data_IF_122510784311
#
_entry.id   IF_122510784311
#
_cell.length_a   1.000
_cell.length_b   1.000
_cell.length_c   1.000
_cell.angle_alpha   90.00
_cell.angle_beta   90.00
_cell.angle_gamma   90.00
#
_symmetry.space_group_name_H-M   'P 1'
#
loop_
_entity.id
_entity.type
_entity.pdbx_description
1 polymer ?
#
# COMPACT_ATOMS: atom_id res chain seq x y z
N UNK A 1 -3.92 27.38 -8.09
CA UNK A 1 -3.66 26.19 -7.61
C UNK A 1 -2.33 26.37 -6.98
N UNK A 2 -2.28 25.64 -5.22
CA UNK A 2 -1.25 26.04 -4.75
C UNK A 2 -0.03 25.26 -6.05
N UNK A 3 1.29 26.20 -6.02
CA UNK A 3 2.30 25.09 -6.19
C UNK A 3 3.14 23.77 -5.55
N UNK A 4 3.16 22.79 -6.56
CA UNK A 4 3.78 21.48 -6.09
C UNK A 4 4.39 21.31 -5.14
N UNK A 5 5.32 22.61 -4.80
CA UNK A 5 6.48 22.93 -3.56
C UNK A 5 5.89 22.95 -2.48
N UNK A 6 4.62 23.83 -2.54
CA UNK A 6 3.82 24.31 -1.46
C UNK A 6 3.62 22.74 -0.72
N UNK A 7 2.63 22.40 -1.64
CA UNK A 7 1.70 21.00 -0.97
C UNK A 7 3.18 19.82 -0.73
N UNK A 8 4.34 19.66 -1.48
CA UNK A 8 5.49 19.09 -0.99
C UNK A 8 5.89 19.28 0.82
N UNK A 9 5.75 20.86 1.20
CA UNK A 9 6.05 21.59 2.16
C UNK A 9 5.11 21.32 3.27
N UNK A 10 3.80 21.32 2.71
CA UNK A 10 2.96 20.65 3.45
C UNK A 10 2.73 19.20 4.08
N UNK A 11 3.09 18.45 3.22
CA UNK A 11 3.30 16.63 3.27
C UNK A 11 4.27 16.78 4.04
N UNK A 12 5.87 17.29 4.44
CA UNK A 12 6.55 17.68 5.69
C UNK A 12 6.27 18.02 6.88
N UNK A 13 5.64 19.15 6.55
CA UNK A 13 4.83 19.35 8.07
C UNK A 13 3.76 18.50 8.75
N UNK A 14 2.70 17.62 7.58
CA UNK A 14 2.18 16.78 8.24
C UNK A 14 3.04 15.59 8.93
N UNK A 15 4.19 15.06 7.98
CA UNK A 15 4.97 13.76 8.59
C UNK A 15 5.45 14.08 9.73
N UNK A 16 5.84 15.32 10.06
CA UNK A 16 6.73 15.80 11.42
C UNK A 16 5.83 15.40 12.57
N UNK A 17 4.09 16.70 12.09
CA UNK A 17 2.86 16.52 13.18
C UNK A 17 2.49 14.52 13.32
N UNK A 18 3.28 13.80 12.58
CA UNK A 18 2.51 12.25 12.83
C UNK A 18 0.61 12.50 12.14
N UNK A 19 0.73 13.32 11.34
CA UNK A 19 -0.95 13.45 10.64
C UNK A 19 -0.53 13.20 9.33
N UNK A 20 -0.58 11.73 9.26
CA UNK A 20 -0.36 10.70 8.17
C UNK A 20 -1.70 10.66 7.34
N UNK A 21 -3.04 10.91 7.85
CA UNK A 21 -4.36 10.91 6.80
C UNK A 21 -4.12 12.60 5.81
N UNK A 22 -3.40 13.94 6.41
CA UNK A 22 -3.43 15.02 6.10
C UNK A 22 -2.48 14.83 4.71
N UNK A 23 -1.11 13.80 5.58
CA UNK A 23 -0.19 13.98 4.63
C UNK A 23 -0.69 12.93 3.43
N UNK A 24 -1.09 11.88 3.10
CA UNK A 24 -1.97 11.37 2.26
C UNK A 24 -2.51 12.18 1.31
N UNK A 25 -3.43 13.09 1.85
CA UNK A 25 -3.91 14.02 1.13
C UNK A 25 -3.23 14.50 -0.03
N UNK A 26 -1.83 15.83 1.10
CA UNK A 26 -1.33 15.93 -0.23
C UNK A 26 -0.47 15.36 -1.04
N UNK A 27 0.35 14.23 -0.26
CA UNK A 27 0.76 13.23 -1.52
C UNK A 27 -0.23 12.91 -2.45
N UNK A 28 -1.22 12.52 -2.12
CA UNK A 28 -2.61 12.16 -3.27
C UNK A 28 -2.33 13.03 -4.35
N UNK A 29 -2.24 14.71 -4.25
CA UNK A 29 -2.65 15.47 -4.99
C UNK A 29 -0.91 15.58 -5.88
N UNK A 30 -0.19 15.28 -5.13
CA UNK A 30 1.05 15.97 -6.11
C UNK A 30 1.07 14.12 -6.96
N UNK A 31 0.60 13.33 -6.49
CA UNK A 31 0.61 11.76 -7.08
C UNK A 31 -0.14 11.94 -8.39
N UNK A 32 -1.27 12.57 -8.36
CA UNK A 32 -2.18 12.69 -9.67
C UNK A 32 -2.42 14.06 -10.62
N UNK A 33 -1.40 14.79 -10.41
CA UNK A 33 -1.02 16.04 -10.99
C UNK A 33 0.07 15.96 -11.75
N UNK A 34 -0.13 15.84 -12.94
CA UNK A 34 0.37 15.67 -13.99
C UNK A 34 1.65 17.35 -14.21
N UNK A 35 2.66 17.02 -14.63
CA UNK A 35 3.31 18.24 -14.92
C UNK A 35 2.93 18.84 -16.61
N UNK A 36 2.46 19.83 -16.52
CA UNK A 36 1.95 20.75 -17.21
C UNK A 36 3.03 20.17 -19.03
N UNK A 37 4.24 20.39 -18.88
CA UNK A 37 5.01 20.75 -20.17
C UNK A 37 5.21 18.67 -20.53
N UNK A 38 5.04 17.67 -19.34
CA UNK A 38 5.85 16.55 -20.37
C UNK A 38 3.95 15.84 -20.04
N UNK A 39 2.86 16.09 -19.43
CA UNK A 39 2.08 15.13 -19.66
C UNK A 39 1.65 13.90 -18.37
N UNK A 40 3.09 14.33 -17.94
CA UNK A 40 3.27 12.50 -16.81
C UNK A 40 2.97 12.91 -15.22
N UNK A 41 3.24 12.75 -14.54
CA UNK A 41 3.53 12.25 -13.14
C UNK A 41 5.74 11.86 -12.92
N UNK A 42 6.20 12.95 -12.65
CA UNK A 42 7.37 12.33 -11.75
C UNK A 42 8.00 12.42 -10.58
N UNK A 43 8.10 11.73 -9.81
CA UNK A 43 7.69 12.00 -8.68
C UNK A 43 9.88 11.80 -8.03
N UNK A 44 10.67 12.77 -7.28
CA UNK A 44 12.01 12.52 -6.88
C UNK A 44 11.78 11.53 -6.00
N UNK A 45 12.87 11.12 -5.64
CA UNK A 45 13.10 10.06 -4.73
C UNK A 45 12.69 10.66 -3.25
N UNK A 46 12.70 11.42 -3.01
CA UNK A 46 11.94 12.28 -1.58
C UNK A 46 10.89 12.35 -1.80
N UNK A 47 9.81 12.40 -2.65
CA UNK A 47 8.42 12.48 -3.09
C UNK A 47 7.63 11.01 -2.96
N UNK A 48 8.65 10.14 -3.46
CA UNK A 48 8.01 8.70 -3.28
C UNK A 48 8.31 8.23 -2.20
N UNK A 49 9.34 8.64 -1.01
CA UNK A 49 9.08 7.82 0.08
C UNK A 49 7.59 8.83 0.85
N UNK A 50 8.22 10.13 0.69
CA UNK A 50 6.66 10.61 1.27
C UNK A 50 5.38 10.33 0.97
N UNK A 51 5.61 9.62 -0.32
CA UNK A 51 4.24 9.43 -0.96
C UNK A 51 3.84 7.80 0.14
N UNK A 52 4.87 7.01 0.37
CA UNK A 52 4.83 5.68 0.55
C UNK A 52 4.85 5.75 2.29
N UNK A 53 4.97 6.69 2.98
CA UNK A 53 5.21 6.47 4.36
C UNK A 53 3.83 7.33 4.68
N UNK A 54 2.94 7.49 4.15
CA UNK A 54 1.47 8.29 4.25
C UNK A 54 0.80 7.23 3.97
N UNK A 55 0.79 6.77 2.70
CA UNK A 55 -0.30 5.51 2.65
C UNK A 55 0.16 4.58 3.81
N UNK A 56 1.13 4.05 3.81
CA UNK A 56 1.76 2.92 5.19
C UNK A 56 1.36 3.19 6.37
N UNK A 57 1.85 4.76 6.55
CA UNK A 57 0.85 4.71 8.15
C UNK A 57 -0.40 5.20 8.69
N UNK A 58 -1.40 5.20 7.78
CA UNK A 58 -2.46 5.26 7.32
C UNK A 58 -3.39 3.80 7.11
N UNK A 59 -2.88 3.05 6.50
CA UNK A 59 -2.98 1.60 6.18
C UNK A 59 -2.60 0.72 8.00
N UNK A 60 -1.33 1.12 8.20
CA UNK A 60 -1.19 0.24 9.82
C UNK A 60 -2.22 0.84 10.40
N UNK A 61 -2.31 2.00 10.81
CA UNK A 61 -2.72 2.16 11.80
C UNK A 61 -4.29 1.75 11.92
N UNK A 62 -5.23 1.09 10.52
CA UNK A 62 -6.63 1.17 10.70
C UNK A 62 -5.94 -1.01 10.39
N UNK A 63 -5.03 -1.50 10.22
CA UNK A 63 -4.64 -2.79 10.26
C UNK A 63 -4.92 -2.79 11.98
N UNK A 64 -3.72 -1.91 12.89
CA UNK A 64 -3.87 -2.22 14.19
C UNK A 64 -5.41 -2.67 14.72
N UNK A 65 -6.40 -1.36 14.22
CA UNK A 65 -7.57 -1.10 14.83
C UNK A 65 -8.29 -2.57 14.54
N UNK A 66 -8.31 -2.91 13.09
CA UNK A 66 -8.82 -4.04 12.53
C UNK A 66 -8.29 -5.58 13.15
N UNK A 67 -7.39 -5.57 13.70
CA UNK A 67 -7.06 -6.93 15.08
C UNK A 67 -7.42 -6.83 16.24
N UNK A 68 -7.36 -5.67 16.65
CA UNK A 68 -8.00 -5.40 17.82
C UNK A 68 -9.79 -5.71 18.00
N UNK A 69 -10.44 -5.27 17.22
CA UNK A 69 -11.85 -5.40 16.92
C UNK A 69 -11.84 -6.61 16.40
N UNK A 70 -11.26 -7.82 15.65
CA UNK A 70 -11.21 -8.75 15.79
C UNK A 70 -11.09 -10.04 16.88
N UNK A 71 -9.54 -9.27 17.51
CA UNK A 71 -9.43 -10.47 19.27
C UNK A 71 -11.05 -9.64 20.04
N UNK A 72 -11.55 -8.88 19.95
CA UNK A 72 -12.84 -8.33 20.87
C UNK A 72 -14.11 -9.13 20.01
N UNK A 73 -14.23 -9.75 18.64
CA UNK A 73 -15.13 -10.29 18.61
C UNK A 73 -15.08 -12.03 18.30
N UNK A 74 -13.80 -12.52 18.75
CA UNK A 74 -13.35 -13.80 19.39
C UNK A 74 -13.88 -13.82 20.90
N UNK A 75 -13.72 -12.92 21.70
CA UNK A 75 -13.86 -13.14 23.12
C UNK A 75 -15.75 -13.23 23.00
N UNK A 76 -16.31 -11.57 23.01
CA UNK A 76 -17.57 -12.19 22.72
C UNK A 76 -18.38 -13.27 22.03
N UNK A 77 -18.00 -13.53 21.02
CA UNK A 77 -18.59 -14.95 20.27
C UNK A 77 -18.65 -15.88 21.33
N UNK A 78 -17.40 -15.94 22.07
CA UNK A 78 -17.41 -17.28 23.20
C UNK A 78 -18.47 -17.19 24.22
N UNK A 79 -19.39 -15.94 24.37
CA UNK A 79 -20.09 -15.77 25.33
C UNK A 79 -21.64 -16.78 24.98
N UNK A 80 -22.00 -17.00 26.25
CA UNK A 80 -23.92 -17.55 25.41
C UNK A 80 -24.50 -16.34 24.83
N UNK A 81 -24.39 -15.28 25.35
CA UNK A 81 -25.30 -13.87 24.34
C UNK A 81 -24.36 -12.72 24.92
N UNK A 82 -24.01 -11.81 23.98
CA UNK A 82 -23.09 -11.13 23.70
C UNK A 82 -24.07 -9.66 23.32
N UNK A 83 -24.61 -8.85 24.02
CA UNK A 83 -25.37 -7.67 23.09
C UNK A 83 -24.37 -6.56 22.36
N UNK A 84 -23.31 -7.11 22.48
CA UNK A 84 -22.35 -5.98 21.82
C UNK A 84 -21.66 -6.63 20.46
N UNK A 85 -22.30 -7.79 20.26
CA UNK A 85 -20.94 -8.66 19.00
C UNK A 85 -21.62 -8.19 18.12
N UNK A 86 -22.96 -7.64 17.70
CA UNK A 86 -23.18 -7.15 15.93
C UNK A 86 -22.71 -5.79 15.93
N UNK A 87 -22.91 -5.07 17.24
CA UNK A 87 -22.06 -3.67 17.21
C UNK A 87 -20.64 -3.89 16.64
N UNK A 88 -19.86 -4.70 16.93
CA UNK A 88 -18.77 -4.97 16.62
C UNK A 88 -18.29 -5.29 15.64
N UNK A 89 -19.07 -6.37 15.41
CA UNK A 89 -18.99 -6.75 13.83
C UNK A 89 -19.39 -5.47 12.75
N UNK A 90 -20.41 -4.41 12.99
CA UNK A 90 -20.59 -3.37 12.34
C UNK A 90 -19.58 -2.77 12.30
N UNK A 91 -18.74 -2.07 13.35
CA UNK A 91 -17.48 -1.56 13.30
C UNK A 91 -16.36 -2.13 12.51
N UNK A 92 -15.95 -3.28 12.73
CA UNK A 92 -15.61 -4.54 12.16
C UNK A 92 -15.46 -3.98 10.62
N UNK A 93 -16.66 -4.14 9.68
CA UNK A 93 -16.99 -4.12 8.60
C UNK A 93 -16.60 -2.78 8.06
N UNK A 94 -16.85 -1.96 8.51
CA UNK A 94 -16.56 -0.09 8.36
C UNK A 94 -15.14 0.00 8.16
N UNK A 95 -13.86 -0.31 9.32
CA UNK A 95 -12.93 -0.07 8.99
C UNK A 95 -12.21 -1.11 7.78
N UNK A 96 -12.47 -2.36 7.95
CA UNK A 96 -12.40 -2.91 6.46
C UNK A 96 -12.63 -2.66 5.13
N UNK A 97 -13.75 -1.44 5.27
CA UNK A 97 -14.11 -0.73 4.05
C UNK A 97 -13.30 0.35 3.61
N UNK A 98 -12.50 0.77 4.93
CA UNK A 98 -11.88 2.18 5.17
C UNK A 98 -10.44 1.63 4.33
N UNK A 99 -10.28 0.62 5.08
CA UNK A 99 -8.83 -0.17 4.58
C UNK A 99 -8.91 -0.64 2.94
N UNK A 100 -10.13 -0.68 2.44
CA UNK A 100 -9.61 -0.79 1.22
C UNK A 100 -10.01 -0.29 0.27
N UNK A 101 -10.78 0.99 0.56
CA UNK A 101 -10.54 2.18 -0.07
C UNK A 101 -9.21 2.56 -0.18
N UNK A 102 -8.32 2.91 0.88
CA UNK A 102 -7.19 3.34 0.88
C UNK A 102 -6.01 2.82 0.68
N UNK A 103 -6.10 1.61 0.25
CA UNK A 103 -5.64 0.61 -0.40
C UNK A 103 -5.53 0.48 -2.06
N UNK A 104 -7.11 0.64 -2.51
CA UNK A 104 -6.97 1.02 -3.96
C UNK A 104 -7.62 2.13 -4.71
N UNK A 105 -7.34 3.63 -3.58
CA UNK A 105 -6.87 4.59 -4.23
C UNK A 105 -5.54 4.54 -4.74
N UNK A 106 -4.36 4.26 -3.67
CA UNK A 106 -2.73 4.57 -3.86
C UNK A 106 -2.56 2.90 -5.51
N UNK A 107 -3.74 2.20 -5.94
CA UNK A 107 -3.52 1.14 -6.68
C UNK A 107 -3.99 2.24 -8.02
N UNK A 108 -4.72 2.69 -7.64
CA UNK A 108 -5.33 3.84 -8.89
C UNK A 108 -3.94 4.65 -9.23
N UNK A 109 -3.86 5.30 -8.48
CA UNK A 109 -2.62 6.36 -8.81
C UNK A 109 -1.38 5.71 -8.72
N UNK A 110 -1.50 3.95 -8.65
CA UNK A 110 0.35 3.80 -9.25
C UNK A 110 -0.14 3.00 -10.82
N UNK A 111 -1.73 3.06 -11.00
CA UNK A 111 -1.66 2.31 -12.55
C UNK A 111 -2.21 3.54 -13.51
N UNK A 112 -2.91 4.39 -12.97
CA UNK A 112 -2.71 5.67 -13.63
C UNK A 112 -1.79 6.53 -14.21
N UNK A 113 -0.98 6.99 -13.03
CA UNK A 113 -0.26 7.66 -13.33
C UNK A 113 1.27 7.41 -13.06
N UNK A 114 1.67 6.76 -11.66
CA UNK A 114 2.92 6.35 -11.60
C UNK A 114 4.07 5.91 -11.93
N UNK A 115 3.37 4.29 -12.52
CA UNK A 115 4.09 3.41 -13.30
C UNK A 115 4.08 3.88 -14.75
N UNK A 116 3.04 4.75 -15.25
CA UNK A 116 3.21 5.11 -16.51
C UNK A 116 4.02 6.12 -16.60
N UNK A 117 4.32 6.93 -16.27
CA UNK A 117 5.39 8.42 -15.72
C UNK A 117 6.50 7.61 -15.20
N UNK A 118 6.75 6.39 -14.90
CA UNK A 118 8.09 6.08 -14.25
C UNK A 118 8.79 6.05 -15.76
N UNK A 119 10.75 6.81 -15.25
CA UNK A 119 11.75 6.91 -16.30
C UNK A 119 12.49 6.09 -16.51
N UNK A 120 12.80 5.93 -15.02
CA UNK A 120 14.05 4.38 -14.62
C UNK A 120 13.38 3.21 -14.05
N UNK A 121 14.54 2.17 -14.41
CA UNK A 121 14.53 0.93 -13.83
C UNK A 121 14.25 1.30 -12.40
N UNK A 122 14.45 2.26 -11.82
CA UNK A 122 14.38 1.72 -10.03
C UNK A 122 13.44 2.47 -9.76
N UNK A 123 12.75 3.03 -10.19
CA UNK A 123 11.47 4.02 -10.15
C UNK A 123 10.48 3.19 -10.58
N UNK A 124 10.27 2.05 -11.66
CA UNK A 124 9.78 1.21 -12.07
C UNK A 124 8.91 -0.61 -10.89
N UNK A 125 10.72 -0.55 -10.72
CA UNK A 125 10.93 -1.40 -9.30
C UNK A 125 9.93 -0.91 -8.24
N UNK A 126 10.48 0.47 -7.64
CA UNK A 126 9.88 0.74 -6.58
C UNK A 126 7.94 0.57 -6.66
N UNK A 127 7.63 1.31 -7.93
CA UNK A 127 6.08 1.31 -7.44
C UNK A 127 5.65 -0.05 -8.10
N UNK A 128 5.96 -1.16 -8.46
CA UNK A 128 5.56 -2.27 -9.19
C UNK A 128 6.02 -3.09 -7.47
N UNK A 129 6.73 -3.06 -6.94
CA UNK A 129 6.64 -3.27 -5.21
C UNK A 129 5.47 -3.07 -4.37
N UNK A 130 5.52 -1.74 -4.52
CA UNK A 130 4.21 -0.98 -3.66
C UNK A 130 3.32 -1.69 -4.03
N UNK A 131 2.53 -1.77 -5.86
CA UNK A 131 1.56 -2.04 -5.75
C UNK A 131 1.53 -3.98 -5.56
N UNK A 132 2.25 -4.38 -5.05
CA UNK A 132 2.57 -5.58 -4.73
C UNK A 132 1.68 -5.64 -3.16
N UNK A 133 2.47 -4.92 -2.43
CA UNK A 133 2.43 -4.71 -1.15
C UNK A 133 0.95 -4.21 -0.77
N UNK A 134 0.80 -3.56 -1.68
CA UNK A 134 -1.12 -3.04 -0.85
C UNK A 134 -1.96 -3.78 -1.66
N UNK A 135 -1.46 -4.48 -2.63
CA UNK A 135 -2.53 -6.10 -3.16
C UNK A 135 -2.79 -6.79 -2.29
N UNK A 136 -1.19 -7.42 -1.57
CA UNK A 136 -1.13 -8.28 -0.19
C UNK A 136 -1.73 -7.72 0.75
N UNK A 137 -1.70 -6.20 1.09
CA UNK A 137 -2.69 -5.83 2.31
C UNK A 137 -4.23 -6.72 2.09
N UNK A 138 -4.36 -6.02 0.86
CA UNK A 138 -5.94 -6.32 0.58
C UNK A 138 -6.42 -7.83 0.63
N UNK A 139 -5.25 -8.61 0.43
CA UNK A 139 -5.54 -10.06 0.70
C UNK A 139 -5.67 -10.38 2.03
N UNK A 140 -5.50 -9.60 3.29
CA UNK A 140 -5.86 -9.98 4.67
C UNK A 140 -7.21 -9.52 5.12
N UNK A 141 -8.00 -8.77 4.45
CA UNK A 141 -9.22 -8.88 4.60
C UNK A 141 -9.97 -9.51 3.86
N UNK A 142 -10.08 -9.30 2.64
CA UNK A 142 -10.72 -10.02 1.40
C UNK A 142 -10.68 -11.44 1.74
N UNK A 143 -12.24 -12.30 1.09
CA UNK A 143 -12.11 -13.62 1.47
C UNK A 143 -12.40 -13.99 0.18
N UNK A 144 -12.38 -15.45 -0.20
CA UNK A 144 -13.39 -16.20 -1.24
C UNK A 144 -12.70 -15.65 -2.68
N UNK A 145 -13.35 -15.23 -3.75
CA UNK A 145 -12.95 -15.37 -4.73
C UNK A 145 -12.07 -13.75 -5.31
N UNK A 146 -12.46 -12.65 -4.74
CA UNK A 146 -12.08 -11.74 -4.48
C UNK A 146 -10.37 -12.06 -3.57
N UNK A 147 -10.49 -12.64 -2.62
CA UNK A 147 -9.15 -12.97 -2.04
C UNK A 147 -8.28 -13.64 -3.02
N UNK A 148 -8.54 -14.62 -3.37
CA UNK A 148 -7.46 -15.19 -4.80
C UNK A 148 -7.52 -14.13 -5.70
N UNK A 149 -8.09 -13.39 -6.43
CA UNK A 149 -7.82 -12.20 -7.33
C UNK A 149 -6.93 -11.66 -6.91
N UNK A 150 -7.06 -11.11 -5.44
CA UNK A 150 -6.04 -10.05 -5.04
C UNK A 150 -4.68 -10.55 -5.07
N UNK A 151 -4.36 -12.06 -4.49
CA UNK A 151 -3.30 -12.97 -4.53
C UNK A 151 -2.34 -13.29 -6.11
N UNK A 152 -3.36 -12.99 -6.83
CA UNK A 152 -2.59 -13.45 -8.16
C UNK A 152 -2.22 -11.96 -8.60
N UNK A 153 -2.97 -11.05 -8.21
CA UNK A 153 -2.36 -9.58 -8.49
C UNK A 153 -1.12 -9.02 -7.97
N UNK A 154 -0.93 -9.85 -6.78
CA UNK A 154 -0.02 -9.24 -5.74
C UNK A 154 1.48 -9.64 -6.04
N UNK A 155 0.89 -11.19 -6.86
CA UNK A 155 2.08 -12.27 -7.13
C UNK A 155 2.45 -11.69 -8.27
N UNK A 156 1.61 -11.09 -9.50
CA UNK A 156 2.09 -10.21 -10.65
C UNK A 156 2.55 -9.30 -10.61
N UNK A 157 2.44 -8.77 -9.79
CA UNK A 157 3.36 -7.20 -9.47
C UNK A 157 4.79 -7.62 -8.64
N UNK A 158 4.56 -8.41 -7.87
CA UNK A 158 6.30 -8.68 -7.27
C UNK A 158 6.90 -8.99 -8.03
N UNK A 159 6.37 -9.97 -9.21
CA UNK A 159 7.44 -10.68 -10.07
C UNK A 159 7.54 -9.80 -10.87
N UNK A 160 6.52 -8.89 -11.79
CA UNK A 160 7.03 -7.77 -12.47
C UNK A 160 8.15 -6.86 -12.04
N UNK A 161 8.28 -6.47 -10.83
CA UNK A 161 9.44 -5.72 -10.10
C UNK A 161 10.49 -6.56 -9.95
N UNK A 162 10.92 -7.61 -9.92
CA UNK A 162 11.54 -8.45 -9.52
C UNK A 162 12.81 -8.62 -11.93
N UNK A 163 11.61 -9.18 -12.43
CA UNK A 163 12.05 -9.11 -13.45
C UNK A 163 12.34 -7.66 -14.13
N UNK A 164 11.88 -6.86 -13.92
CA UNK A 164 12.07 -5.22 -14.33
C UNK A 164 13.60 -4.94 -13.55
N UNK A 165 13.89 -5.50 -12.21
CA UNK A 165 15.33 -4.77 -11.28
C UNK A 165 16.53 -5.71 -12.35
N UNK A 166 16.23 -7.25 -12.76
CA UNK A 166 16.98 -7.58 -13.26
C UNK A 166 17.13 -7.00 -14.67
N UNK A 167 16.41 -7.01 -15.51
CA UNK A 167 16.87 -6.45 -16.78
C UNK A 167 17.39 -5.06 -16.68
N UNK A 168 16.99 -4.50 -16.05
CA UNK A 168 18.06 -3.39 -15.94
C UNK A 168 18.79 -3.19 -15.09
N UNK A 169 19.37 -4.03 -14.59
CA UNK A 169 21.24 -4.81 -14.17
C UNK A 169 20.82 -4.04 -12.78
N UNK A 170 19.73 -4.14 -11.63
CA UNK A 170 20.41 -3.49 -10.59
C UNK A 170 20.86 -4.16 -9.58
N UNK A 171 21.44 -3.95 -8.91
CA UNK A 171 22.37 -4.89 -8.07
C UNK A 171 21.24 -5.27 -6.51
N UNK A 172 21.42 -6.76 -6.66
CA UNK A 172 21.23 -7.64 -5.74
C UNK A 172 21.55 -6.77 -4.35
N UNK A 173 22.22 -6.02 -4.08
CA UNK A 173 22.38 -5.19 -2.48
C UNK A 173 21.70 -3.74 -2.68
N UNK A 174 20.96 -3.28 -4.04
CA UNK A 174 19.95 -2.17 -4.01
C UNK A 174 19.16 -2.15 -2.95
N UNK A 175 18.70 -1.25 -2.32
CA UNK A 175 18.08 -1.43 -0.95
C UNK A 175 16.47 -1.39 -1.32
N UNK A 176 16.00 -0.85 -2.73
CA UNK A 176 14.81 -1.12 -3.60
C UNK A 176 15.13 -3.10 -3.75
N UNK A 177 15.57 -3.49 -4.39
CA UNK A 177 15.77 -4.74 -4.95
C UNK A 177 15.76 -5.88 -3.22
N UNK A 178 16.45 -5.36 -1.93
CA UNK A 178 16.29 -6.27 -0.82
C UNK A 178 15.18 -6.08 -0.75
N UNK A 179 14.73 -4.62 -0.49
CA UNK A 179 13.09 -4.86 0.46
C UNK A 179 11.78 -5.31 -0.83
N UNK A 180 12.27 -5.43 -1.67
CA UNK A 180 11.65 -5.90 -2.83
C UNK A 180 11.27 -7.81 -2.67
N UNK A 181 12.66 -8.20 -2.48
CA UNK A 181 12.74 -9.45 -1.83
C UNK A 181 12.07 -10.16 -0.75
N UNK A 182 12.19 -9.15 0.47
CA UNK A 182 12.17 -9.38 1.96
C UNK A 182 10.34 -9.25 1.74
N UNK A 183 9.66 -8.44 0.83
CA UNK A 183 8.78 -7.96 0.77
C UNK A 183 7.70 -9.53 -0.17
N UNK A 184 8.26 -9.94 -0.86
CA UNK A 184 8.02 -10.72 -1.43
C UNK A 184 7.91 -12.31 -1.20
N UNK A 185 8.89 -12.12 -0.29
CA UNK A 185 8.91 -13.55 0.55
C UNK A 185 7.76 -13.60 1.67
N UNK A 186 7.61 -12.39 2.47
CA UNK A 186 6.54 -12.45 3.28
C UNK A 186 5.07 -12.49 2.82
N UNK A 187 5.20 -12.27 1.34
CA UNK A 187 3.93 -12.25 0.60
C UNK A 187 4.18 -14.47 0.26
N UNK A 188 4.90 -14.78 0.05
CA UNK A 188 5.11 -16.23 0.07
C UNK A 188 4.50 -17.04 1.17
N UNK A 189 5.09 -16.19 2.58
CA UNK A 189 5.27 -16.86 3.83
C UNK A 189 3.61 -16.89 4.44
N UNK A 190 3.14 -15.50 4.58
CA UNK A 190 1.70 -15.03 5.10
C UNK A 190 0.59 -15.56 4.02
N UNK A 191 0.72 -15.01 2.58
CA UNK A 191 -0.56 -15.33 1.80
C UNK A 191 -0.80 -16.52 1.01
N UNK A 192 0.22 -16.84 0.39
CA UNK A 192 0.48 -18.48 0.22
C UNK A 192 0.77 -19.45 0.48
N UNK A 193 0.80 -19.37 2.18
CA UNK A 193 1.59 -20.54 2.94
C UNK A 193 2.54 -21.60 1.96
N UNK A 194 3.18 -20.33 1.74
CA UNK A 194 4.25 -21.28 1.13
C UNK A 194 5.89 -21.23 1.40
N UNK A 195 6.15 -21.73 2.20
CA UNK A 195 7.47 -21.41 3.29
C UNK A 195 8.64 -22.50 2.03
N UNK A 196 8.95 -22.72 1.10
CA UNK A 196 9.62 -23.20 0.10
C UNK A 196 10.17 -22.57 -0.49
N UNK A 197 9.76 -21.10 -1.08
CA UNK A 197 9.94 -19.65 -1.70
C UNK A 197 10.40 -18.65 -0.94
N UNK A 198 10.82 -18.76 0.78
CA UNK A 198 10.75 -17.97 1.24
C UNK A 198 12.33 -17.05 1.23
#
# INVERSE_FOLDING_TARGET
MPKKSDIIYMARIAEKAERYSEMKEYMREVASTPDPETGTVDLSNEERNLLSIAYKNVVNNKRVSWRILNQHIQKESKKESSPYLQDIVEFLNSVENELIEVCMEVLSLLNDYLIPGAKDGAQKVFYWKLKGDYYRYVCEFEKGDKQKEMKVKAREAYQNAMDIGQKENLESTNPIMLGLALNFSVFYYEIENDSQKV
#
